data_IF_259873266813
#
_entry.id   IF_259873266813
#
_cell.length_a   1.000
_cell.length_b   1.000
_cell.length_c   1.000
_cell.angle_alpha   90.00
_cell.angle_beta   90.00
_cell.angle_gamma   90.00
#
_symmetry.space_group_name_H-M   'P 1'
#
loop_
_entity.id
_entity.type
_entity.pdbx_description
1 polymer ?
#
# COMPACT_ATOMS: atom_id res chain seq x y z
N UNK A 1 -3.31 21.97 -0.13
CA UNK A 1 -4.98 21.34 -0.01
C UNK A 1 -4.56 19.90 1.18
N UNK A 2 -4.07 20.08 2.17
CA UNK A 2 -2.69 19.68 3.08
C UNK A 2 -3.99 18.10 4.08
N UNK A 3 -5.50 17.97 4.14
CA UNK A 3 -6.16 17.15 4.85
C UNK A 3 -7.00 16.41 3.52
N UNK A 4 -7.29 16.00 2.61
CA UNK A 4 -8.04 15.36 1.98
C UNK A 4 -8.14 13.77 2.67
N UNK A 5 -6.85 13.11 2.43
CA UNK A 5 -6.50 11.85 2.51
C UNK A 5 -6.27 11.25 4.15
N UNK A 6 -6.30 12.32 5.20
CA UNK A 6 -6.39 12.14 6.15
C UNK A 6 -7.92 11.52 6.74
N UNK A 7 -8.35 11.31 6.58
CA UNK A 7 -10.27 10.62 6.64
C UNK A 7 -9.58 9.21 5.69
N UNK A 8 -8.52 9.01 5.25
CA UNK A 8 -8.39 7.31 4.92
C UNK A 8 -7.64 7.04 6.31
N UNK A 9 -7.16 7.52 7.39
CA UNK A 9 -7.07 6.55 8.72
C UNK A 9 -8.08 6.52 9.82
N UNK A 10 -9.22 7.29 9.08
CA UNK A 10 -10.66 6.68 10.16
C UNK A 10 -10.92 5.70 9.04
N UNK A 11 -11.10 5.42 8.25
CA UNK A 11 -11.30 3.61 7.17
C UNK A 11 -10.47 2.96 7.24
N UNK A 12 -9.26 2.78 7.52
CA UNK A 12 -8.55 1.29 8.19
C UNK A 12 -8.73 1.21 9.47
N UNK A 13 -9.77 0.84 10.19
CA UNK A 13 -10.00 0.71 11.35
C UNK A 13 -9.15 0.73 12.47
N UNK A 14 -8.51 1.58 12.32
CA UNK A 14 -7.13 2.34 13.12
C UNK A 14 -7.94 2.64 14.72
N UNK A 15 -7.56 2.02 15.82
CA UNK A 15 -7.65 2.46 17.24
C UNK A 15 -7.25 3.57 17.57
N UNK A 16 -7.91 4.45 18.30
CA UNK A 16 -8.00 6.20 18.81
C UNK A 16 -6.38 6.30 18.94
N UNK A 17 -5.45 5.55 20.00
CA UNK A 17 -3.92 5.22 20.14
C UNK A 17 -3.30 5.36 18.51
N UNK A 18 -3.31 4.51 18.11
CA UNK A 18 -2.50 4.05 16.94
C UNK A 18 -2.80 5.45 15.68
N UNK A 19 -4.12 5.60 16.02
CA UNK A 19 -4.59 6.79 14.98
C UNK A 19 -3.74 8.13 15.31
N UNK A 20 -3.84 8.42 16.15
CA UNK A 20 -2.83 9.66 16.48
C UNK A 20 -1.09 9.35 16.33
N UNK A 21 -0.53 8.14 16.53
CA UNK A 21 1.02 8.20 16.21
C UNK A 21 1.18 7.66 14.39
N UNK A 22 -0.54 7.91 13.81
CA UNK A 22 -0.20 7.29 12.51
C UNK A 22 0.17 8.76 11.86
N UNK A 23 0.79 8.44 10.11
CA UNK A 23 1.46 9.40 9.92
C UNK A 23 0.80 8.60 8.02
N UNK A 24 0.58 9.76 7.34
CA UNK A 24 -0.39 9.82 5.50
C UNK A 24 0.33 10.72 4.88
N UNK A 25 1.38 10.37 4.16
CA UNK A 25 1.95 11.19 2.93
C UNK A 25 1.52 10.75 1.48
N UNK A 26 1.72 11.41 0.80
CA UNK A 26 1.35 10.91 -0.95
C UNK A 26 2.63 11.04 -1.04
N UNK A 27 2.97 9.53 -1.52
CA UNK A 27 4.10 9.04 -2.09
C UNK A 27 4.48 9.53 -3.60
N UNK A 28 3.17 9.60 -4.43
CA UNK A 28 3.19 9.76 -5.90
C UNK A 28 1.60 9.62 -6.46
N UNK A 29 1.65 10.68 -7.11
CA UNK A 29 0.49 10.88 -7.38
C UNK A 29 0.67 10.38 -9.53
N UNK A 30 -0.60 10.07 -9.64
CA UNK A 30 -1.02 9.30 -11.15
C UNK A 30 -2.43 10.05 -12.03
N UNK A 31 -1.88 11.05 -12.54
CA UNK A 31 -2.85 12.08 -12.85
C UNK A 31 -4.16 11.50 -14.17
N UNK A 32 -3.49 10.19 -14.88
CA UNK A 32 -3.94 9.57 -15.85
C UNK A 32 -5.02 8.11 -14.97
N UNK A 33 -4.81 8.14 -13.84
CA UNK A 33 -4.30 6.26 -13.15
C UNK A 33 -4.12 5.44 -13.77
N UNK A 34 -3.72 5.54 -14.54
CA UNK A 34 -2.76 4.82 -15.26
C UNK A 34 -1.10 4.67 -15.46
N UNK A 35 -0.49 3.86 -15.02
CA UNK A 35 1.25 3.99 -14.80
C UNK A 35 2.14 4.24 -15.94
N UNK A 36 2.36 5.24 -16.09
CA UNK A 36 3.55 5.56 -17.34
C UNK A 36 4.81 4.77 -16.89
N UNK A 37 5.25 4.03 -17.43
CA UNK A 37 6.75 3.11 -16.89
C UNK A 37 7.88 3.75 -15.98
N UNK A 38 7.72 5.10 -16.44
CA UNK A 38 8.69 6.14 -16.04
C UNK A 38 8.12 6.75 -14.39
N UNK A 39 6.94 6.72 -14.31
CA UNK A 39 6.15 7.10 -12.93
C UNK A 39 6.16 5.94 -12.27
N UNK A 40 6.07 5.35 -12.50
CA UNK A 40 5.95 3.49 -12.03
C UNK A 40 7.49 3.12 -11.05
N UNK A 41 8.42 2.91 -11.87
CA UNK A 41 9.94 2.98 -11.91
C UNK A 41 10.25 3.63 -10.86
N UNK A 42 9.71 5.22 -11.19
CA UNK A 42 10.25 6.12 -9.60
C UNK A 42 9.27 5.88 -8.96
N UNK A 43 8.42 5.07 -8.68
CA UNK A 43 7.92 4.69 -7.55
C UNK A 43 8.11 3.54 -7.31
N UNK A 44 8.88 2.69 -7.60
CA UNK A 44 9.68 1.40 -6.94
C UNK A 44 11.05 1.42 -6.43
N UNK A 45 11.29 2.95 -7.15
CA UNK A 45 13.01 3.48 -6.56
C UNK A 45 12.35 3.91 -5.26
N UNK A 46 11.49 4.48 -4.53
CA UNK A 46 10.74 5.37 -3.59
C UNK A 46 10.51 4.20 -2.50
N UNK A 47 10.03 2.90 -2.62
CA UNK A 47 9.79 1.95 -2.14
C UNK A 47 10.84 1.26 -1.71
N UNK A 48 11.83 0.99 -2.40
CA UNK A 48 13.18 0.30 -2.03
C UNK A 48 13.75 1.10 -1.17
N UNK A 49 13.70 2.09 -1.63
CA UNK A 49 14.42 3.23 -0.41
C UNK A 49 13.57 3.21 1.24
N UNK A 50 11.92 3.35 0.98
CA UNK A 50 11.33 3.39 2.25
C UNK A 50 11.33 1.97 2.60
N UNK A 51 11.59 0.57 2.06
CA UNK A 51 11.40 -0.50 2.32
C UNK A 51 13.29 -1.06 2.98
N UNK A 52 14.30 -0.38 2.61
CA UNK A 52 16.04 -0.59 2.49
C UNK A 52 15.82 -2.13 2.13
N UNK A 53 15.19 -2.36 0.79
CA UNK A 53 15.28 -3.49 0.25
C UNK A 53 14.64 -3.60 -1.10
N UNK A 54 15.32 -4.40 -2.08
CA UNK A 54 15.38 -4.09 -3.45
C UNK A 54 13.92 -5.23 -3.69
N UNK A 55 13.50 -6.30 -2.75
CA UNK A 55 12.53 -6.84 -2.76
C UNK A 55 11.08 -6.45 -1.82
N UNK A 56 10.10 -6.55 -2.21
CA UNK A 56 9.14 -6.50 -1.38
C UNK A 56 7.54 -7.22 -2.12
N UNK A 57 7.21 -7.23 -1.14
CA UNK A 57 5.21 -7.80 -0.83
C UNK A 57 4.51 -6.94 -1.55
N UNK A 58 4.20 -7.50 -2.52
CA UNK A 58 2.78 -6.81 -3.48
C UNK A 58 1.47 -7.56 -3.13
N UNK A 59 0.87 -7.05 -2.33
CA UNK A 59 -0.73 -7.06 -2.07
C UNK A 59 -1.98 -6.52 -2.47
N UNK A 60 -3.08 -7.74 -3.02
CA UNK A 60 -4.02 -7.12 -3.68
C UNK A 60 -5.17 -8.13 -3.13
N UNK A 61 -6.13 -7.44 -3.25
CA UNK A 61 -7.53 -8.34 -3.19
C UNK A 61 -8.43 -8.79 -4.68
N UNK A 62 -8.85 -10.08 -4.76
CA UNK A 62 -10.02 -10.26 -5.81
C UNK A 62 -11.80 -9.75 -5.26
N UNK A 63 -12.48 -9.87 -6.53
CA UNK A 63 -13.62 -10.07 -6.31
C UNK A 63 -14.49 -10.84 -5.06
N UNK A 64 -13.82 -11.51 -4.25
CA UNK A 64 -14.51 -12.24 -3.30
C UNK A 64 -13.73 -12.38 -1.95
N UNK A 65 -12.68 -10.49 -1.35
CA UNK A 65 -12.04 -10.42 -0.42
C UNK A 65 -11.00 -11.47 -0.45
N UNK A 66 -10.37 -11.79 -1.08
CA UNK A 66 -9.24 -12.93 -0.79
C UNK A 66 -7.82 -12.20 -1.39
N UNK A 67 -6.91 -12.49 -0.24
CA UNK A 67 -5.96 -11.91 -0.22
C UNK A 67 -4.55 -12.54 -1.12
N UNK A 68 -4.45 -11.88 -2.13
CA UNK A 68 -3.31 -12.71 -3.17
C UNK A 68 -2.19 -11.66 -3.22
N UNK A 69 -0.97 -12.51 -2.90
CA UNK A 69 0.58 -11.95 -2.82
C UNK A 69 1.71 -12.09 -3.81
N UNK A 70 2.28 -11.45 -4.03
CA UNK A 70 3.75 -11.82 -4.67
C UNK A 70 4.71 -10.63 -4.59
N UNK A 71 5.84 -11.75 -4.17
CA UNK A 71 7.23 -11.04 -3.93
C UNK A 71 7.74 -10.47 -5.12
N UNK A 72 8.11 -8.92 -5.20
CA UNK A 72 8.50 -8.54 -6.59
C UNK A 72 9.31 -8.06 -6.60
N UNK A 73 10.23 -7.33 -7.79
CA UNK A 73 11.49 -6.33 -7.60
C UNK A 73 11.12 -5.18 -8.78
N UNK A 74 11.77 -4.37 -8.79
CA UNK A 74 12.09 -3.46 -10.14
C UNK A 74 11.97 -4.82 -11.38
N UNK A 75 12.63 -5.44 -11.34
CA UNK A 75 12.92 -6.54 -12.47
C UNK A 75 11.50 -7.48 -12.71
N UNK A 76 10.58 -7.45 -11.97
CA UNK A 76 9.07 -7.63 -12.28
C UNK A 76 8.37 -6.30 -13.00
N UNK A 77 8.97 -5.41 -12.89
CA UNK A 77 7.90 -4.09 -13.75
C UNK A 77 7.09 -4.34 -14.61
N UNK A 78 7.14 -5.42 -15.60
CA UNK A 78 6.56 -6.02 -16.50
C UNK A 78 4.69 -6.03 -15.79
N UNK A 79 5.26 -7.27 -14.97
CA UNK A 79 4.23 -7.85 -14.02
C UNK A 79 3.28 -6.66 -13.32
N UNK A 80 4.34 -5.72 -12.58
CA UNK A 80 3.45 -4.93 -11.53
C UNK A 80 2.92 -4.00 -12.54
N UNK A 81 3.56 -3.35 -13.54
CA UNK A 81 2.09 -2.74 -15.03
C UNK A 81 1.21 -3.26 -15.54
N UNK A 82 1.15 -4.39 -15.49
CA UNK A 82 -0.15 -5.29 -15.83
C UNK A 82 -1.32 -5.38 -14.85
N UNK A 83 -0.56 -5.74 -13.41
CA UNK A 83 -1.50 -6.00 -12.18
C UNK A 83 -2.14 -4.70 -12.03
N UNK A 84 -1.47 -3.72 -12.20
CA UNK A 84 -1.68 -2.16 -12.11
C UNK A 84 -3.18 -2.01 -12.65
N UNK A 85 -3.25 -1.59 -13.82
CA UNK A 85 -4.02 -1.96 -14.99
C UNK A 85 -4.89 -2.83 -14.41
N UNK A 86 -5.08 -3.91 -14.06
CA UNK A 86 -6.04 -5.19 -14.35
C UNK A 86 -6.88 -4.75 -12.76
N UNK A 87 -5.84 -4.41 -11.77
CA UNK A 87 -6.09 -4.17 -10.43
C UNK A 87 -7.15 -2.45 -10.29
N UNK A 88 -7.49 -1.97 -11.64
CA UNK A 88 -8.42 -0.87 -11.42
C UNK A 88 -9.23 -0.32 -10.53
N UNK A 89 -9.52 -0.27 -9.42
CA UNK A 89 -10.91 -0.05 -8.62
C UNK A 89 -10.64 -1.34 -7.43
N UNK A 90 -9.24 -1.91 -7.16
CA UNK A 90 -9.11 -2.29 -6.43
C UNK A 90 -7.63 -1.63 -5.26
N UNK A 91 -7.74 -1.61 -3.83
CA UNK A 91 -6.53 -1.54 -3.07
C UNK A 91 -4.87 -2.22 -3.77
N UNK A 92 -3.99 -1.47 -3.88
CA UNK A 92 -2.77 -2.68 -3.98
C UNK A 92 -1.94 -1.76 -2.82
N UNK A 93 -1.69 -3.39 -2.00
CA UNK A 93 -0.18 -2.95 -1.01
C UNK A 93 1.27 -3.41 -1.12
N UNK A 94 1.94 -2.82 -1.12
CA UNK A 94 3.54 -3.05 -0.61
C UNK A 94 3.74 -2.96 0.31
N UNK A 95 4.55 -3.96 0.70
CA UNK A 95 4.62 -4.25 2.27
C UNK A 95 6.12 -4.88 2.59
N UNK A 96 6.68 -4.48 3.47
CA UNK A 96 8.59 -5.56 3.31
C UNK A 96 8.55 -6.65 3.37
N UNK A 97 9.85 -7.16 2.59
CA UNK A 97 9.43 -8.75 2.33
C UNK A 97 9.64 -9.47 2.92
N UNK A 98 9.65 -9.37 4.31
CA UNK A 98 9.82 -10.44 5.85
C UNK A 98 8.10 -10.09 6.07
N UNK A 99 7.34 -9.40 5.05
CA UNK A 99 5.78 -9.48 6.04
C UNK A 99 5.20 -10.67 5.64
N UNK A 100 4.30 -11.34 6.88
CA UNK A 100 4.11 -12.73 7.38
C UNK A 100 3.03 -12.65 6.71
N UNK A 101 2.61 -12.90 5.64
CA UNK A 101 0.86 -12.73 4.52
C UNK A 101 0.43 -14.18 4.46
N UNK A 102 -0.60 -14.52 5.35
CA UNK A 102 -1.35 -15.61 4.68
C UNK A 102 -2.37 -15.39 3.67
N UNK A 103 -2.78 -16.11 2.85
CA UNK A 103 -3.76 -16.50 2.31
C UNK A 103 -4.98 -16.75 2.59
N UNK A 104 -6.08 -15.89 2.82
CA UNK A 104 -7.30 -15.82 3.18
C UNK A 104 -8.34 -15.46 3.05
N UNK A 105 -9.64 -15.45 3.62
CA UNK A 105 -10.53 -13.97 3.06
C UNK A 105 -10.29 -13.15 4.24
N UNK A 106 -10.46 -11.55 3.47
CA UNK A 106 -10.91 -11.00 4.44
C UNK A 106 -12.42 -10.48 4.71
N UNK A 107 -13.28 -10.16 5.64
CA UNK A 107 -14.43 -9.16 5.93
C UNK A 107 -14.26 -8.17 5.09
N UNK A 108 -13.43 -6.92 5.32
CA UNK A 108 -13.39 -5.64 5.05
C UNK A 108 -11.79 -5.50 4.86
N UNK A 109 -11.56 -4.67 3.53
CA UNK A 109 -9.96 -4.81 2.89
C UNK A 109 -9.33 -3.48 3.60
N UNK A 110 -9.93 -2.50 3.93
CA UNK A 110 -9.42 -1.30 4.82
C UNK A 110 -9.45 -1.69 6.12
N UNK A 111 -9.55 -2.25 6.44
CA UNK A 111 -9.52 -3.14 8.69
C UNK A 111 -8.36 -3.80 8.58
N UNK A 112 -7.98 -4.54 6.92
CA UNK A 112 -7.38 -5.72 6.42
C UNK A 112 -5.77 -4.64 6.38
N UNK A 113 -5.99 -3.77 5.43
CA UNK A 113 -5.13 -2.42 5.40
C UNK A 113 -4.77 -2.17 7.30
N UNK A 114 -5.21 -1.44 7.75
CA UNK A 114 -5.00 -1.24 9.10
C UNK A 114 -4.45 -2.35 9.91
N UNK A 115 -4.53 -3.74 9.89
CA UNK A 115 -3.80 -4.49 10.68
C UNK A 115 -2.60 -5.01 9.58
N UNK A 116 -2.49 -4.97 8.84
CA UNK A 116 -1.00 -4.23 7.83
C UNK A 116 -0.24 -3.86 8.09
N UNK A 117 -0.87 -2.26 8.90
CA UNK A 117 0.07 -0.98 9.04
C UNK A 117 0.38 -1.37 10.50
N UNK A 118 -0.38 -2.12 11.07
CA UNK A 118 -0.26 -2.21 12.84
C UNK A 118 1.15 -3.42 12.66
N UNK A 119 1.00 -4.35 11.69
CA UNK A 119 2.22 -5.51 11.93
C UNK A 119 3.43 -5.00 11.41
N UNK A 120 3.35 -4.29 10.64
CA UNK A 120 4.82 -3.83 9.79
C UNK A 120 5.13 -2.60 10.37
N UNK A 121 4.31 -1.15 10.52
CA UNK A 121 4.59 -0.20 10.90
C UNK A 121 4.73 0.97 9.61
N UNK A 122 4.73 0.41 8.34
CA UNK A 122 5.00 1.11 7.61
C UNK A 122 4.49 0.09 6.56
N UNK A 123 3.37 0.42 5.18
CA UNK A 123 3.33 0.14 4.29
C UNK A 123 3.05 0.75 3.13
N UNK A 124 2.89 1.05 1.59
CA UNK A 124 2.28 2.08 0.83
C UNK A 124 1.33 1.52 0.18
N UNK A 125 0.50 2.34 0.04
CA UNK A 125 -1.10 1.64 -0.78
C UNK A 125 -1.04 2.53 -1.64
N UNK A 126 -1.72 1.77 -3.24
CA UNK A 126 -1.86 2.62 -4.28
C UNK A 126 -3.54 2.46 -3.87
N UNK A 127 -4.51 3.74 -3.96
CA UNK A 127 -5.95 3.94 -3.84
C UNK A 127 -6.22 2.52 -4.93
N UNK A 128 -7.99 2.57 -4.44
CA UNK A 128 -8.72 2.07 -5.61
C UNK A 128 -8.59 2.76 -7.03
N UNK A 129 -8.97 4.18 -6.45
CA UNK A 129 -9.03 5.65 -7.98
C UNK A 129 -7.86 5.37 -9.07
N UNK A 130 -6.46 4.46 -8.64
CA UNK A 130 -5.15 4.51 -9.09
C UNK A 130 -5.12 6.25 -9.12
N UNK A 131 -5.11 6.84 -8.90
CA UNK A 131 -4.86 8.51 -8.72
C UNK A 131 -3.50 8.75 -8.25
N UNK A 132 -3.34 8.32 -7.21
CA UNK A 132 -2.65 8.81 -5.83
C UNK A 132 -2.21 7.12 -5.18
N UNK A 133 -0.59 7.33 -4.62
CA UNK A 133 -0.19 6.34 -3.78
C UNK A 133 -0.03 6.63 -1.95
N UNK A 134 -0.14 6.43 -1.59
CA UNK A 134 -0.18 6.74 -0.32
C UNK A 134 1.09 5.53 0.82
N UNK A 135 1.73 7.11 1.68
CA UNK A 135 2.94 5.70 2.32
C UNK A 135 1.99 6.09 3.79
N UNK A 136 2.12 4.95 4.06
CA UNK A 136 1.34 4.91 5.82
C UNK A 136 2.25 4.80 6.88
N UNK A 137 2.45 5.35 7.59
CA UNK A 137 3.65 5.11 8.60
C UNK A 137 3.04 4.90 10.08
N UNK A 138 3.15 4.66 11.41
CA UNK A 138 3.03 4.45 12.02
C UNK A 138 4.17 4.62 13.20
N UNK A 139 4.57 5.71 13.86
CA UNK A 139 5.73 6.56 14.77
C UNK A 139 5.62 5.28 16.35
N UNK A 140 6.45 4.79 16.40
CA UNK A 140 6.47 3.88 17.60
C UNK A 140 6.11 4.65 18.71
N UNK A 141 5.53 4.24 19.53
CA UNK A 141 5.31 4.54 20.95
C UNK A 141 6.67 4.80 21.54
N UNK A 142 7.43 6.28 22.30
CA UNK A 142 8.40 6.39 22.74
C UNK A 142 7.79 6.19 24.32
N UNK A 143 7.90 4.93 24.65
CA UNK A 143 7.60 5.01 26.05
C UNK A 143 8.89 5.31 26.99
#
# INVERSE_FOLDING_TARGET
MQNLWQDFLNIIDLDKADRQNAQLDILKEFPSGYPQERLLLSLLDEIEQLFQSREFTMLWFNNGRRIYFKHVSKEDMKFIYHAWGKLAGNYILFLPKDASIRRQRVEDEEAFIGQCLKAHNQLVVKTEDAYVVLHLTLTEKVY
#
